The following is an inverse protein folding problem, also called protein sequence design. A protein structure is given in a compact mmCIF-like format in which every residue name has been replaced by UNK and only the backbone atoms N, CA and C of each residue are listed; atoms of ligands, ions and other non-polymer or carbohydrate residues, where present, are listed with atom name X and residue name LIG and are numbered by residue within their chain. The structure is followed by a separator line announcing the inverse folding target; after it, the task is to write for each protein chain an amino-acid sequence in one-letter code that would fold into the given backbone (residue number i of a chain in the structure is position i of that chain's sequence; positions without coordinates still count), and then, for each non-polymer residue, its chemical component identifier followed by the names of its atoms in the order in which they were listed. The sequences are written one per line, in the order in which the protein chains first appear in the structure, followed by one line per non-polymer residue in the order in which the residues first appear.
data_IF_721832587354
#
_entry.id   IF_721832587354
#
_cell.length_a   1.000
_cell.length_b   1.000
_cell.length_c   1.000
_cell.angle_alpha   90.00
_cell.angle_beta   90.00
_cell.angle_gamma   90.00
#
_symmetry.space_group_name_H-M   'P 1'
#
loop_
_entity.id
_entity.type
_entity.pdbx_description
1 polymer ?
#
# COMPACT_ATOMS: atom_id res chain seq x y z
N UNK A 1 5.33 1.53 -11.03
CA UNK A 1 5.41 2.34 -9.60
C UNK A 1 6.65 1.55 -8.85
N UNK A 2 6.87 2.07 -8.09
CA UNK A 2 8.19 1.69 -6.79
C UNK A 2 7.41 0.72 -5.40
N UNK A 3 7.00 0.29 -4.97
CA UNK A 3 6.66 -0.55 -4.04
C UNK A 3 7.47 -0.76 -2.90
N UNK A 4 8.06 -0.21 -1.65
CA UNK A 4 9.54 -0.69 -0.77
C UNK A 4 9.41 -1.90 -0.54
N UNK A 5 9.63 -2.61 -0.47
CA UNK A 5 10.17 -3.96 -0.27
C UNK A 5 9.85 -4.60 1.60
N UNK A 6 9.53 -3.48 2.73
CA UNK A 6 9.29 -3.21 3.66
C UNK A 6 7.50 -3.73 3.55
N UNK A 7 7.20 -2.82 2.51
CA UNK A 7 5.67 -2.69 2.55
C UNK A 7 4.78 -3.80 1.26
N UNK A 8 5.94 -4.50 0.88
CA UNK A 8 5.85 -6.04 -0.17
C UNK A 8 4.63 -6.71 0.21
N UNK A 9 5.24 -7.26 1.66
CA UNK A 9 4.52 -8.28 2.35
C UNK A 9 2.62 -7.65 3.23
N UNK A 10 2.28 -6.21 2.60
CA UNK A 10 0.97 -5.59 2.91
C UNK A 10 0.55 -5.48 2.08
N UNK A 11 1.25 -5.03 0.90
CA UNK A 11 0.48 -4.50 -0.72
C UNK A 11 1.04 -5.56 -1.71
N UNK A 12 0.34 -5.39 -2.21
CA UNK A 12 0.70 -5.65 -4.44
C UNK A 12 0.26 -4.64 -4.80
N UNK A 13 1.49 -4.86 -6.19
CA UNK A 13 0.43 -4.52 -7.14
C UNK A 13 -0.45 -5.18 -7.99
N UNK A 14 -1.48 -4.07 -8.57
CA UNK A 14 -2.39 -4.94 -9.29
C UNK A 14 -2.55 -4.26 -10.49
N UNK A 15 -3.15 -5.02 -11.37
CA UNK A 15 -3.53 -4.33 -13.04
C UNK A 15 -4.89 -4.25 -13.11
N UNK A 16 -5.66 -2.75 -13.17
CA UNK A 16 -7.02 -3.21 -13.41
C UNK A 16 -7.07 -2.39 -14.62
N UNK A 17 -7.51 -2.62 -15.77
CA UNK A 17 -8.01 -1.91 -17.16
C UNK A 17 -6.81 -1.37 -17.66
N UNK A 18 -5.57 -1.57 -17.55
CA UNK A 18 -4.45 -0.89 -18.07
C UNK A 18 -4.28 0.28 -17.02
N UNK A 19 -4.31 0.23 -15.74
CA UNK A 19 -3.57 1.06 -14.79
C UNK A 19 -3.07 0.30 -13.92
N UNK A 20 -1.97 0.63 -13.15
CA UNK A 20 -1.43 0.44 -12.37
C UNK A 20 -2.01 0.87 -11.04
N UNK A 21 -2.15 -0.08 -9.97
CA UNK A 21 -2.91 0.12 -8.49
C UNK A 21 -1.86 -0.72 -7.24
N UNK A 22 -1.90 -0.19 -6.18
CA UNK A 22 -1.44 -0.37 -5.38
C UNK A 22 -2.57 -1.35 -3.96
N UNK A 23 -2.76 -2.48 -4.12
CA UNK A 23 -3.74 -3.05 -3.45
C UNK A 23 -3.40 -3.89 -2.11
N UNK A 24 -4.20 -3.29 -1.12
CA UNK A 24 -3.75 -3.80 -0.02
C UNK A 24 -4.11 -5.19 0.04
N UNK A 25 -3.31 -6.32 0.41
CA UNK A 25 -3.42 -7.63 0.80
C UNK A 25 -3.71 -7.80 1.94
N UNK A 26 -4.58 -7.32 3.23
CA UNK A 26 -5.49 -7.52 4.50
C UNK A 26 -6.48 -7.41 4.10
N UNK A 27 -6.94 -6.19 2.89
CA UNK A 27 -8.40 -5.52 2.90
C UNK A 27 -8.93 -5.37 1.93
N UNK A 28 -7.74 -5.50 0.73
CA UNK A 28 -8.58 -5.47 -0.84
C UNK A 28 -8.45 -3.88 -1.13
N UNK A 29 -8.39 -3.26 -0.24
CA UNK A 29 -8.52 -1.55 -0.87
C UNK A 29 -7.16 -1.20 -1.86
N UNK A 30 -7.51 -0.36 -2.36
CA UNK A 30 -6.68 0.04 -4.20
C UNK A 30 -6.50 1.75 -3.53
N UNK A 31 -5.01 1.89 -3.86
CA UNK A 31 -4.27 3.28 -3.77
C UNK A 31 -3.92 3.19 -4.80
N UNK A 32 -3.43 4.78 -5.38
CA UNK A 32 -2.72 5.01 -6.28
C UNK A 32 -1.60 5.56 -5.83
N UNK A 33 -1.37 5.77 -4.60
CA UNK A 33 0.19 5.81 -4.28
C UNK A 33 0.31 5.22 -2.86
N UNK A 34 1.85 5.09 -2.72
CA UNK A 34 2.33 4.14 -1.69
C UNK A 34 2.56 5.19 -0.76
N UNK A 35 2.32 6.18 -0.94
CA UNK A 35 1.71 7.76 1.08
C UNK A 35 0.13 6.57 1.20
N UNK A 36 -0.16 6.93 0.24
CA UNK A 36 -1.52 6.64 0.42
C UNK A 36 -2.19 5.35 1.09
N UNK A 37 -1.10 4.30 1.15
CA UNK A 37 -1.33 3.26 1.22
C UNK A 37 -0.57 2.73 2.86
N UNK A 38 0.54 3.37 2.40
CA UNK A 38 1.24 3.41 3.75
C UNK A 38 0.10 3.90 4.93
N UNK A 39 0.08 4.93 4.82
CA UNK A 39 -1.34 5.92 5.94
C UNK A 39 -2.31 4.78 6.19
N UNK A 40 -3.00 4.21 5.34
CA UNK A 40 -4.13 3.01 5.45
C UNK A 40 -3.40 1.96 6.12
N UNK A 41 -2.15 1.50 5.98
CA UNK A 41 -1.68 0.37 6.49
C UNK A 41 -1.36 0.61 8.27
N UNK A 42 -1.31 1.84 8.36
CA UNK A 42 -0.85 2.27 10.06
C UNK A 42 -2.04 2.46 10.55
N UNK A 43 -3.27 3.58 9.53
CA UNK A 43 -4.40 3.31 10.69
C UNK A 43 -5.36 2.51 10.65
N UNK A 44 -5.69 1.89 9.68
CA UNK A 44 -6.23 0.78 9.77
C UNK A 44 -5.91 -0.40 9.99
N UNK A 45 -5.08 -0.92 9.63
CA UNK A 45 -3.69 -2.12 10.26
C UNK A 45 -3.02 -1.93 11.26
N UNK A 46 -2.66 -0.85 12.01
CA UNK A 46 -1.76 -0.88 12.96
C UNK A 46 -0.54 -1.25 12.68
N UNK A 47 -0.22 -0.93 11.55
CA UNK A 47 1.23 -1.40 10.70
C UNK A 47 2.34 0.04 10.59
N UNK A 48 2.94 -0.22 12.22
CA UNK A 48 3.65 1.53 12.38
C UNK A 48 5.01 1.39 11.41
N UNK A 49 5.58 0.37 10.87
CA UNK A 49 6.31 0.15 10.17
C UNK A 49 6.27 1.26 8.93
N UNK A 50 4.83 1.20 8.47
CA UNK A 50 4.00 2.02 7.41
C UNK A 50 4.28 3.40 7.81
N UNK A 51 4.62 3.80 8.85
CA UNK A 51 4.47 5.26 9.16
C UNK A 51 5.91 6.17 8.63
N UNK A 52 6.94 5.13 8.54
CA UNK A 52 7.67 5.84 7.76
C UNK A 52 7.95 6.44 6.22
N UNK A 53 6.64 5.42 5.71
CA UNK A 53 6.08 5.95 4.41
C UNK A 53 5.21 6.42 3.84
N UNK A 54 4.42 7.88 5.01
CA UNK A 54 3.49 8.54 4.70
C UNK A 54 4.10 10.19 5.63
N UNK A 55 4.90 10.19 5.76
CA UNK A 55 5.58 12.03 6.85
C UNK A 55 5.26 12.57 5.25
#
# INVERSE_FOLDING_TARGET
MDLPKELAGYLQIVQEGGVEHIACRKCGRLFFSVKDAARHLAAAHGIRLAAQFYS
#
